data_IF_408896809300
#
_entry.id   IF_408896809300
#
_cell.length_a   1.000
_cell.length_b   1.000
_cell.length_c   1.000
_cell.angle_alpha   90.00
_cell.angle_beta   90.00
_cell.angle_gamma   90.00
#
_symmetry.space_group_name_H-M   'P 1'
#
loop_
_entity.id
_entity.type
_entity.pdbx_description
1 polymer ?
#
# COMPACT_ATOMS: atom_id res chain seq x y z
N UNK A 1 -6.72 -9.87 -0.54
CA UNK A 1 -5.55 -11.15 -0.59
C UNK A 1 -6.42 -12.09 -1.07
N UNK A 2 -7.22 -12.79 -1.08
CA UNK A 2 -7.32 -13.97 -1.93
C UNK A 2 -7.76 -13.91 -3.96
N UNK A 3 -8.00 -12.44 -4.22
CA UNK A 3 -7.54 -12.52 -5.69
C UNK A 3 -6.01 -11.98 -5.91
N UNK A 4 -5.18 -11.87 -4.86
CA UNK A 4 -4.16 -12.01 -4.79
C UNK A 4 -2.94 -13.43 -5.20
N UNK A 5 -3.73 -14.08 -4.36
CA UNK A 5 -3.44 -15.52 -3.82
C UNK A 5 -3.67 -16.47 -5.06
N UNK A 6 -4.76 -16.35 -5.72
CA UNK A 6 -5.27 -16.86 -7.09
C UNK A 6 -4.79 -16.08 -8.47
N UNK A 7 -3.82 -15.16 -8.12
CA UNK A 7 -3.32 -14.73 -9.53
C UNK A 7 -1.72 -15.32 -9.54
N UNK A 8 -0.99 -15.06 -8.00
CA UNK A 8 0.02 -15.74 -7.39
C UNK A 8 0.61 -17.08 -8.22
N UNK A 9 -0.83 -18.20 -7.40
CA UNK A 9 -1.08 -19.42 -8.06
C UNK A 9 -0.69 -19.49 -9.78
N UNK A 10 -1.41 -18.77 -10.49
CA UNK A 10 -2.01 -19.04 -11.85
C UNK A 10 -0.10 -18.47 -12.16
N UNK A 11 0.45 -17.49 -11.92
CA UNK A 11 1.67 -17.16 -12.73
C UNK A 11 2.81 -18.12 -12.16
N UNK A 12 2.51 -18.99 -11.59
CA UNK A 12 3.70 -19.79 -11.06
C UNK A 12 3.08 -20.99 -11.85
N UNK A 13 2.08 -21.47 -11.83
CA UNK A 13 1.64 -22.45 -13.16
C UNK A 13 1.78 -22.16 -14.34
N UNK A 14 1.64 -20.86 -14.97
CA UNK A 14 2.06 -20.40 -16.27
C UNK A 14 3.96 -20.27 -16.62
N UNK A 15 4.24 -20.44 -15.23
CA UNK A 15 6.06 -20.53 -15.35
C UNK A 15 6.62 -21.37 -14.97
N UNK A 16 6.65 -22.45 -15.54
CA UNK A 16 7.06 -24.02 -14.77
C UNK A 16 8.44 -24.16 -14.50
N UNK A 17 8.99 -23.19 -15.50
CA UNK A 17 10.78 -22.63 -15.85
C UNK A 17 11.20 -22.10 -14.38
N UNK A 18 10.54 -21.64 -13.46
CA UNK A 18 10.90 -20.35 -12.60
C UNK A 18 10.64 -21.53 -11.36
N UNK A 19 11.79 -21.63 -10.28
CA UNK A 19 11.43 -21.93 -9.34
C UNK A 19 10.71 -20.94 -8.00
N UNK A 20 9.71 -21.59 -8.12
CA UNK A 20 9.03 -20.74 -6.69
C UNK A 20 9.20 -20.78 -5.15
N UNK A 21 9.56 -19.55 -4.42
CA UNK A 21 9.70 -19.90 -3.27
C UNK A 21 8.79 -18.60 -2.54
N UNK A 22 8.40 -19.15 -1.29
CA UNK A 22 7.26 -18.25 -0.66
C UNK A 22 7.69 -18.41 0.88
N UNK A 23 7.80 -17.26 1.23
CA UNK A 23 8.10 -16.77 2.80
C UNK A 23 7.14 -16.30 3.30
N UNK A 24 6.65 -17.58 4.76
CA UNK A 24 6.10 -17.22 5.60
C UNK A 24 5.79 -17.02 7.06
N UNK A 25 6.41 -16.56 7.92
CA UNK A 25 6.65 -16.40 9.21
C UNK A 25 5.58 -17.23 10.06
N UNK A 26 4.61 -16.78 9.53
CA UNK A 26 3.15 -17.56 10.15
C UNK A 26 2.38 -18.15 9.57
N UNK A 27 0.87 -18.31 9.85
CA UNK A 27 -0.26 -18.81 9.01
C UNK A 27 -0.45 -18.60 7.62
N UNK A 28 -0.01 -18.54 6.80
CA UNK A 28 0.05 -18.64 5.19
C UNK A 28 -1.46 -18.41 4.74
N UNK A 29 -2.48 -19.82 5.23
CA UNK A 29 -3.76 -19.79 5.13
C UNK A 29 -4.21 -18.78 5.60
N UNK A 30 -4.26 -18.50 7.01
CA UNK A 30 -4.68 -17.52 7.68
C UNK A 30 -4.52 -16.34 6.69
N UNK A 31 -3.56 -15.62 6.24
CA UNK A 31 -3.28 -14.59 5.20
C UNK A 31 -4.18 -14.84 4.23
N UNK A 32 -5.40 -15.74 3.85
CA UNK A 32 -5.73 -16.03 2.81
C UNK A 32 -4.78 -16.66 1.46
N UNK A 33 -4.13 -17.02 1.37
CA UNK A 33 -2.84 -17.61 0.46
C UNK A 33 -3.25 -18.94 0.68
N UNK A 34 -4.64 -19.34 0.81
CA UNK A 34 -4.74 -20.62 0.58
C UNK A 34 -4.35 -21.48 -0.35
N UNK A 35 -5.09 -21.16 -2.02
CA UNK A 35 -4.16 -21.47 -2.95
C UNK A 35 -3.10 -21.77 -3.43
N UNK A 36 -1.99 -20.86 -3.12
CA UNK A 36 -0.90 -20.99 -2.77
C UNK A 36 -0.20 -22.25 -2.44
N UNK A 37 -0.58 -22.51 -0.78
CA UNK A 37 -0.23 -23.13 -0.13
C UNK A 37 -0.40 -24.38 -0.54
N UNK A 38 -1.56 -24.87 -1.26
CA UNK A 38 -1.86 -26.12 -1.35
C UNK A 38 -1.02 -26.41 -2.56
N UNK A 39 -1.09 -25.45 -3.74
CA UNK A 39 -0.01 -25.72 -4.77
C UNK A 39 1.38 -26.02 -4.38
N UNK A 40 1.79 -25.01 -3.41
CA UNK A 40 3.80 -25.38 -3.14
C UNK A 40 3.97 -26.25 -2.24
N UNK A 41 2.85 -26.19 -1.12
CA UNK A 41 3.14 -26.65 0.47
C UNK A 41 4.52 -26.31 0.80
N UNK A 42 4.38 -26.77 2.34
CA UNK A 42 5.54 -25.96 3.46
C UNK A 42 6.81 -27.18 3.32
N UNK A 43 7.49 -26.52 3.39
CA UNK A 43 8.35 -27.69 3.37
C UNK A 43 8.88 -28.06 4.77
N UNK A 44 9.08 -29.53 4.69
CA UNK A 44 8.86 -30.09 5.95
C UNK A 44 9.82 -31.06 5.91
N UNK A 45 10.90 -31.62 6.60
CA UNK A 45 11.67 -32.87 6.64
C UNK A 45 10.61 -34.10 6.85
N UNK A 46 9.60 -34.16 7.43
CA UNK A 46 8.62 -35.22 7.89
C UNK A 46 7.35 -34.44 7.26
N UNK A 47 7.09 -34.73 6.14
CA UNK A 47 5.44 -34.66 5.83
C UNK A 47 4.56 -35.23 7.03
N UNK A 48 3.24 -34.29 7.35
CA UNK A 48 2.21 -35.07 8.11
C UNK A 48 0.98 -35.89 7.03
N UNK A 49 0.16 -36.80 7.13
CA UNK A 49 -0.74 -37.16 6.04
C UNK A 49 -1.65 -36.24 6.09
N UNK A 50 -2.03 -36.15 5.13
CA UNK A 50 -3.66 -34.64 5.24
C UNK A 50 -2.97 -33.19 5.21
N UNK A 51 -1.99 -32.73 5.87
CA UNK A 51 -1.44 -31.58 5.61
C UNK A 51 -0.72 -30.84 4.40
N UNK A 52 -0.55 -29.90 4.07
CA UNK A 52 0.08 -29.12 3.02
C UNK A 52 1.21 -29.40 2.88
N UNK A 53 1.90 -30.02 2.88
CA UNK A 53 3.37 -30.66 3.33
C UNK A 53 4.34 -31.39 2.25
N UNK A 54 5.29 -31.03 1.84
CA UNK A 54 6.28 -31.74 1.10
C UNK A 54 7.72 -31.49 1.65
N UNK A 55 8.52 -32.42 1.14
CA UNK A 55 10.34 -32.43 1.57
C UNK A 55 10.86 -31.11 0.37
N UNK A 56 9.90 -31.10 -0.64
CA UNK A 56 10.57 -30.07 -1.27
C UNK A 56 9.28 -29.27 -1.43
N UNK A 57 8.55 -28.57 -0.69
CA UNK A 57 7.94 -28.10 -0.45
C UNK A 57 8.37 -26.38 -0.72
N UNK A 58 7.84 -25.43 -1.51
CA UNK A 58 8.39 -24.03 -1.68
C UNK A 58 7.85 -22.81 -0.68
N UNK A 59 7.09 -23.10 0.03
CA UNK A 59 6.53 -22.53 1.22
C UNK A 59 7.49 -22.41 2.31
N UNK A 60 8.49 -21.79 2.54
CA UNK A 60 9.70 -21.42 4.39
C UNK A 60 8.75 -21.30 4.67
N UNK A 61 8.55 -21.41 6.25
CA UNK A 61 7.68 -21.06 7.27
C UNK A 61 8.80 -21.47 8.27
N UNK A 62 9.08 -20.08 8.96
CA UNK A 62 9.96 -20.05 10.07
C UNK A 62 8.96 -18.98 11.00
N UNK A 63 9.00 -18.68 11.80
CA UNK A 63 8.75 -17.74 13.21
C UNK A 63 10.03 -16.28 13.26
N UNK A 64 10.59 -16.41 12.53
CA UNK A 64 11.56 -15.41 12.14
C UNK A 64 11.05 -14.39 10.22
N UNK A 65 10.59 -13.47 10.25
CA UNK A 65 10.30 -12.78 9.57
C UNK A 65 11.71 -12.13 8.52
N UNK A 66 13.13 -12.12 8.93
CA UNK A 66 14.18 -11.71 8.44
C UNK A 66 15.13 -13.28 7.62
N UNK A 67 14.41 -14.32 8.50
CA UNK A 67 14.57 -15.67 7.99
C UNK A 67 14.17 -15.60 6.90
N UNK A 68 12.91 -15.97 6.54
CA UNK A 68 11.87 -16.11 5.34
C UNK A 68 12.02 -14.93 4.56
N UNK A 69 12.12 -13.86 4.83
CA UNK A 69 12.49 -12.59 3.80
C UNK A 69 14.16 -13.15 2.92
N UNK A 70 14.70 -13.49 3.60
CA UNK A 70 16.55 -14.08 3.00
C UNK A 70 16.06 -15.27 2.47
N UNK A 71 15.90 -15.97 2.60
CA UNK A 71 15.17 -17.34 1.49
C UNK A 71 14.98 -16.89 0.38
N UNK A 72 13.95 -15.73 0.45
CA UNK A 72 13.14 -15.54 -1.23
C UNK A 72 14.26 -14.42 -1.15
N UNK A 73 15.13 -14.02 -1.15
CA UNK A 73 16.15 -12.95 -1.55
C UNK A 73 17.41 -13.80 -2.07
N UNK A 74 17.84 -15.33 -1.67
CA UNK A 74 18.55 -16.24 -2.27
C UNK A 74 18.42 -16.54 -3.29
N UNK A 75 16.75 -16.65 -3.94
CA UNK A 75 16.43 -17.54 -4.78
C UNK A 75 16.48 -16.66 -5.82
N UNK A 76 17.25 -16.33 -6.37
CA UNK A 76 17.77 -15.07 -7.63
C UNK A 76 17.00 -15.53 -9.21
N UNK A 77 17.20 -16.92 -9.00
CA UNK A 77 16.56 -17.64 -10.77
C UNK A 77 15.25 -18.08 -10.62
N UNK A 78 14.11 -17.65 -9.81
CA UNK A 78 12.95 -18.08 -8.78
C UNK A 78 11.89 -16.56 -8.95
N UNK A 79 10.91 -17.19 -8.89
CA UNK A 79 9.46 -16.63 -8.55
C UNK A 79 9.67 -16.17 -7.01
N UNK A 80 9.31 -15.22 -6.20
CA UNK A 80 9.62 -15.12 -4.89
C UNK A 80 8.65 -14.04 -4.72
N UNK A 81 7.75 -14.45 -3.21
CA UNK A 81 6.81 -13.55 -2.79
C UNK A 81 6.86 -14.07 -1.31
N UNK A 82 6.74 -13.41 -0.38
CA UNK A 82 6.99 -13.39 0.97
C UNK A 82 5.72 -12.40 2.28
N UNK A 83 5.05 -13.07 2.34
CA UNK A 83 3.84 -12.92 3.05
C UNK A 83 4.03 -12.53 4.51
N UNK A 84 3.61 -11.98 4.89
CA UNK A 84 3.65 -11.62 7.00
C UNK A 84 2.77 -9.83 7.04
N UNK A 85 1.90 -10.29 9.06
CA UNK A 85 1.14 -9.14 8.98
C UNK A 85 2.07 -7.82 9.08
N UNK A 86 1.72 -7.06 8.76
CA UNK A 86 2.47 -5.57 8.87
C UNK A 86 3.15 -4.87 9.75
N UNK A 87 2.55 -5.48 10.98
CA UNK A 87 3.23 -5.20 12.45
C UNK A 87 4.58 -5.38 12.72
N UNK A 88 4.69 -6.63 11.97
CA UNK A 88 5.76 -7.49 12.35
C UNK A 88 6.60 -7.88 10.83
N UNK A 89 6.26 -7.12 9.90
CA UNK A 89 7.16 -7.17 8.76
C UNK A 89 7.82 -5.82 8.74
N UNK A 90 8.48 -5.09 10.05
CA UNK A 90 9.38 -4.13 9.83
C UNK A 90 10.71 -4.70 10.22
N UNK A 91 10.57 -6.16 10.76
CA UNK A 91 12.00 -7.35 10.97
C UNK A 91 12.93 -7.71 9.41
N UNK A 92 11.88 -7.61 8.53
CA UNK A 92 12.73 -7.75 7.68
C UNK A 92 13.51 -6.32 6.50
N UNK A 93 13.46 -5.47 6.92
CA UNK A 93 13.58 -4.48 6.75
C UNK A 93 15.46 -4.12 6.45
N UNK A 94 16.16 -5.39 7.29
CA UNK A 94 17.72 -5.19 7.62
C UNK A 94 17.85 -5.43 5.89
N UNK A 95 17.57 -7.06 5.94
CA UNK A 95 17.62 -7.89 4.56
C UNK A 95 17.30 -7.16 3.69
N UNK A 96 15.98 -6.89 3.29
CA UNK A 96 15.83 -5.96 2.25
C UNK A 96 16.84 -4.62 1.56
N UNK A 97 16.96 -4.03 2.98
CA UNK A 97 18.07 -2.79 2.49
C UNK A 97 19.43 -2.92 1.79
N UNK A 98 20.03 -4.02 2.97
CA UNK A 98 20.95 -4.56 1.93
C UNK A 98 20.80 -5.08 0.74
N UNK A 99 19.72 -5.17 0.88
CA UNK A 99 19.95 -6.40 -0.71
C UNK A 99 19.49 -5.32 -2.15
N UNK A 100 18.88 -4.31 -1.83
CA UNK A 100 18.79 -3.08 -2.45
C UNK A 100 19.78 -2.46 -2.56
N UNK A 101 20.45 -2.29 -1.55
CA UNK A 101 22.18 -1.53 -1.86
C UNK A 101 22.94 -2.39 -2.77
N UNK A 102 22.86 -3.54 -2.90
CA UNK A 102 23.52 -4.46 -3.94
C UNK A 102 23.07 -4.18 -5.13
N UNK A 103 21.59 -4.26 -5.41
CA UNK A 103 21.25 -4.51 -6.63
C UNK A 103 21.53 -2.44 -7.20
N UNK A 104 21.14 -1.73 -6.36
CA UNK A 104 21.56 0.02 -7.10
C UNK A 104 23.28 -0.24 -7.61
N UNK A 105 24.03 -0.82 -6.52
CA UNK A 105 25.52 -0.73 -7.11
C UNK A 105 25.47 -1.71 -8.43
N UNK A 106 25.09 -2.67 -8.47
CA UNK A 106 25.29 -2.88 -9.63
C UNK A 106 24.44 -2.38 -10.70
N UNK A 107 23.27 -2.05 -10.55
CA UNK A 107 22.61 -0.76 -11.81
C UNK A 107 24.16 0.21 -12.15
N UNK A 108 24.64 1.18 -11.19
CA UNK A 108 25.76 1.86 -10.77
C UNK A 108 26.96 1.27 -11.65
N UNK A 109 27.12 0.12 -11.56
CA UNK A 109 28.25 -0.57 -12.62
C UNK A 109 28.03 -0.62 -13.65
N UNK A 110 26.84 -0.86 -14.51
CA UNK A 110 26.54 -1.05 -15.50
C UNK A 110 25.65 -2.04 -15.89
N UNK A 111 25.57 -3.33 -14.93
CA UNK A 111 25.03 -4.53 -14.47
C UNK A 111 23.96 -4.75 -13.39
N UNK A 112 22.90 -3.89 -14.54
CA UNK A 112 21.89 -3.87 -13.37
C UNK A 112 21.06 -5.42 -13.17
N UNK A 113 21.05 -5.46 -12.06
CA UNK A 113 20.28 -7.23 -11.91
C UNK A 113 19.41 -7.68 -12.71
N UNK A 114 19.79 -8.90 -13.30
CA UNK A 114 18.44 -9.84 -14.30
C UNK A 114 17.74 -10.40 -13.65
N UNK A 115 17.64 -10.27 -12.13
CA UNK A 115 16.39 -11.68 -12.06
C UNK A 115 15.15 -10.77 -11.53
N UNK A 116 13.96 -11.50 -11.45
CA UNK A 116 12.44 -11.59 -11.20
C UNK A 116 12.54 -10.36 -9.66
N UNK A 117 11.99 -9.05 -10.41
CA UNK A 117 11.52 -8.57 -8.87
C UNK A 117 10.99 -9.24 -7.32
N UNK A 118 11.39 -8.89 -6.27
CA UNK A 118 10.68 -9.41 -4.87
C UNK A 118 9.83 -8.92 -4.76
N UNK A 119 8.56 -9.45 -4.65
CA UNK A 119 7.66 -8.67 -4.10
C UNK A 119 7.22 -9.41 -2.61
N UNK A 120 7.16 -8.59 -1.51
CA UNK A 120 6.43 -8.71 -0.39
C UNK A 120 5.01 -7.99 0.08
N UNK A 121 4.72 -8.80 0.68
CA UNK A 121 2.80 -8.10 0.92
C UNK A 121 3.01 -8.39 2.43
N UNK A 122 2.35 -7.03 2.76
CA UNK A 122 2.40 -6.87 4.05
C UNK A 122 0.80 -6.94 4.20
N UNK A 123 0.14 -7.71 5.14
CA UNK A 123 -1.11 -8.05 5.43
C UNK A 123 -2.08 -8.08 6.73
N UNK A 124 -2.72 -8.45 6.72
CA UNK A 124 -3.43 -8.18 7.97
C UNK A 124 -3.26 -6.77 8.61
N UNK A 125 -3.50 -5.91 7.72
CA UNK A 125 -2.63 -4.38 8.12
C UNK A 125 -3.71 -3.98 9.08
N UNK A 126 -3.03 -2.39 9.83
CA UNK A 126 -2.83 -2.09 10.70
C UNK A 126 -4.44 -1.64 11.55
N UNK A 127 -5.01 -1.34 10.03
CA UNK A 127 -6.40 -0.83 10.46
C UNK A 127 -7.43 -2.17 10.25
N UNK A 128 -6.93 -3.36 10.22
CA UNK A 128 -7.80 -4.52 10.09
C UNK A 128 -7.57 -5.53 11.40
N UNK A 129 -6.73 -5.22 11.76
CA UNK A 129 -5.98 -6.15 12.76
C UNK A 129 -6.51 -5.12 14.57
N UNK A 130 -7.43 -5.04 14.55
CA UNK A 130 -7.86 -4.18 15.98
C UNK A 130 -8.15 -5.71 16.90
N UNK A 131 -8.18 -6.46 16.94
CA UNK A 131 -8.47 -7.65 17.65
C UNK A 131 -7.07 -8.07 18.19
N UNK A 132 -6.23 -7.59 17.67
CA UNK A 132 -4.72 -8.08 18.19
C UNK A 132 -4.32 -7.36 19.19
N UNK A 133 -4.82 -6.15 19.23
CA UNK A 133 -4.41 -4.83 20.19
C UNK A 133 -3.36 -4.31 19.39
N UNK A 134 -2.87 -3.23 19.81
CA UNK A 134 -1.78 -2.16 19.73
C UNK A 134 -0.58 -3.28 18.80
N UNK A 135 0.12 -4.05 19.77
CA UNK A 135 0.82 -5.19 19.28
C UNK A 135 1.06 -5.67 17.92
N UNK A 136 0.06 -5.54 17.17
CA UNK A 136 -0.47 -5.63 15.58
C UNK A 136 -0.27 -4.85 14.75
N UNK A 137 -0.13 -3.83 15.24
CA UNK A 137 -1.29 -2.16 14.31
C UNK A 137 0.43 -1.19 14.24
N UNK A 138 1.07 -1.50 13.60
CA UNK A 138 2.68 -0.48 12.89
C UNK A 138 2.79 -0.62 11.02
N UNK A 139 2.66 0.88 11.08
CA UNK A 139 2.77 0.91 9.12
C UNK A 139 4.47 1.11 9.40
N UNK A 140 4.94 1.01 10.12
CA UNK A 140 6.60 1.20 9.83
C UNK A 140 7.10 0.52 8.81
N UNK A 141 7.40 -0.65 8.42
CA UNK A 141 7.59 -1.21 7.50
C UNK A 141 7.73 -0.31 5.90
N UNK A 142 6.46 -0.05 5.92
CA UNK A 142 6.05 0.30 4.46
C UNK A 142 6.80 2.31 4.47
N UNK A 143 6.58 2.43 5.86
CA UNK A 143 7.01 3.80 5.83
C UNK A 143 8.42 4.03 5.68
N UNK A 144 9.78 2.67 6.34
CA UNK A 144 10.50 3.18 6.02
C UNK A 144 11.49 2.61 4.70
N UNK A 145 10.86 1.77 4.01
CA UNK A 145 10.70 1.48 2.62
C UNK A 145 10.41 2.90 1.66
N UNK A 146 9.70 3.76 1.82
CA UNK A 146 9.21 4.69 1.11
C UNK A 146 10.26 5.77 1.35
N UNK A 147 11.33 5.32 2.47
CA UNK A 147 12.90 6.29 2.92
C UNK A 147 13.29 6.08 1.96
N UNK A 148 13.60 4.98 1.10
CA UNK A 148 14.97 4.36 0.03
C UNK A 148 14.34 4.86 -1.05
N UNK A 149 15.30 4.35 -1.80
CA UNK A 149 15.28 5.09 -3.80
C UNK A 149 14.03 4.34 -4.18
N UNK A 150 13.19 5.30 -4.95
CA UNK A 150 11.62 5.21 -5.22
C UNK A 150 11.91 4.10 -6.64
N UNK A 151 12.87 4.12 -7.25
CA UNK A 151 13.54 3.61 -8.48
C UNK A 151 14.00 2.08 -8.18
N UNK A 152 13.88 1.62 -7.18
CA UNK A 152 14.12 0.35 -6.17
C UNK A 152 13.54 0.02 -5.84
N UNK A 153 12.93 0.46 -5.06
CA UNK A 153 12.11 0.06 -3.63
C UNK A 153 11.04 1.00 -3.72
N UNK A 154 9.79 -0.16 -3.98
CA UNK A 154 8.46 0.38 -4.51
C UNK A 154 7.21 0.02 -3.67
N UNK A 155 6.63 0.92 -2.90
CA UNK A 155 5.69 0.68 -1.94
C UNK A 155 4.21 1.15 -2.59
N UNK A 156 3.37 -0.27 -2.68
CA UNK A 156 2.63 0.31 -2.95
C UNK A 156 1.00 0.01 -1.78
N UNK A 157 0.11 0.60 -2.43
CA UNK A 157 -1.04 0.63 -1.38
C UNK A 157 -2.73 0.03 -1.85
N UNK A 158 -2.60 -0.99 -2.51
CA UNK A 158 -3.48 -1.46 -3.20
C UNK A 158 -5.02 -0.87 -2.87
N UNK A 159 -5.84 -0.86 -3.97
CA UNK A 159 -7.45 0.01 -3.00
C UNK A 159 -8.25 -0.93 -3.46
N UNK A 160 -8.17 -1.99 -3.87
CA UNK A 160 -8.88 -3.38 -3.99
C UNK A 160 -8.21 -4.79 -4.86
N UNK A 161 -9.28 -5.10 -5.09
CA UNK A 161 -8.62 -6.76 -6.04
C UNK A 161 -7.85 -6.78 -6.93
N UNK A 162 -8.48 -5.90 -8.06
CA UNK A 162 -8.22 -5.40 -9.19
C UNK A 162 -6.68 -5.24 -9.26
N UNK A 163 -6.68 -3.49 -8.53
CA UNK A 163 -5.36 -3.12 -8.22
C UNK A 163 -4.41 -3.77 -7.58
N UNK A 164 -4.35 -4.88 -6.71
CA UNK A 164 -3.83 -5.74 -6.31
C UNK A 164 -2.80 -6.79 -7.08
N UNK A 165 -3.92 -7.41 -7.50
CA UNK A 165 -3.49 -8.06 -9.04
C UNK A 165 -2.80 -7.54 -10.38
N UNK A 166 -2.98 -6.22 -10.74
CA UNK A 166 -1.93 -4.79 -11.21
C UNK A 166 -0.76 -5.15 -11.13
N UNK A 167 -0.50 -4.97 -9.86
CA UNK A 167 0.40 -4.59 -8.67
C UNK A 167 1.24 -5.63 -9.08
N UNK A 168 0.81 -6.83 -8.66
CA UNK A 168 1.33 -8.17 -8.66
C UNK A 168 1.67 -8.52 -9.77
N UNK A 169 1.14 -8.16 -11.14
CA UNK A 169 1.62 -8.74 -12.70
C UNK A 169 2.90 -7.19 -12.73
N UNK A 170 2.78 -6.53 -12.43
CA UNK A 170 3.88 -5.16 -12.82
C UNK A 170 5.02 -5.48 -12.11
N UNK A 171 4.65 -6.19 -10.68
CA UNK A 171 6.16 -6.70 -10.35
C UNK A 171 6.81 -7.56 -10.83
N UNK A 172 6.11 -8.48 -11.29
CA UNK A 172 6.74 -9.48 -11.85
C UNK A 172 7.00 -9.78 -13.61
N UNK A 173 6.39 -8.45 -14.49
CA UNK A 173 7.19 -7.83 -14.92
C UNK A 173 8.12 -6.92 -15.37
N UNK A 174 8.63 -6.63 -14.09
CA UNK A 174 9.87 -6.01 -13.91
C UNK A 174 11.15 -6.80 -12.83
N UNK A 175 12.31 -6.40 -13.01
CA UNK A 175 13.79 -7.07 -12.51
C UNK A 175 14.43 -5.91 -11.52
N UNK A 176 15.09 -6.77 -10.96
CA UNK A 176 15.74 -5.46 -10.10
C UNK A 176 15.15 -4.81 -8.61
N UNK A 177 13.89 -5.11 -8.36
CA UNK A 177 13.18 -4.00 -7.91
C UNK A 177 12.68 -4.67 -6.87
N UNK A 178 12.62 -4.10 -5.52
CA UNK A 178 11.55 -4.63 -4.06
C UNK A 178 10.45 -3.84 -4.41
N UNK A 179 9.41 -4.43 -4.24
CA UNK A 179 7.81 -4.23 -4.30
C UNK A 179 7.19 -4.83 -3.05
N UNK A 180 7.00 -3.89 -2.23
CA UNK A 180 6.19 -4.23 -0.95
C UNK A 180 4.41 -3.66 -1.15
N UNK A 181 3.61 -4.44 -1.13
CA UNK A 181 2.35 -4.17 -1.10
C UNK A 181 1.21 -3.99 -0.29
N UNK A 182 0.55 -3.27 0.62
CA UNK A 182 0.08 -2.93 1.72
C UNK A 182 -1.22 -3.52 1.53
N UNK A 183 -1.57 -4.88 1.55
CA UNK A 183 -2.83 -5.27 0.97
C UNK A 183 -4.10 -5.66 1.96
N UNK A 184 -5.31 -5.43 1.93
CA UNK A 184 -6.22 -5.49 2.94
C UNK A 184 -6.73 -7.49 2.96
N UNK A 185 -6.27 -8.14 3.89
CA UNK A 185 -7.11 -9.37 4.51
C UNK A 185 -8.51 -9.95 3.48
N UNK A 186 -9.11 -8.57 4.37
CA UNK A 186 -10.63 -8.45 4.33
C UNK A 186 -10.90 -8.25 2.76
N UNK A 187 -12.17 -8.71 2.23
CA UNK A 187 -12.85 -8.32 1.19
C UNK A 187 -13.01 -6.71 1.04
N UNK A 188 -12.18 -5.87 0.12
CA UNK A 188 -13.35 -4.65 -0.12
C UNK A 188 -13.57 -4.27 -1.38
N UNK A 189 -14.57 -3.39 -1.54
CA UNK A 189 -15.63 -3.27 -2.36
C UNK A 189 -14.74 -3.02 -3.61
N UNK A 190 -14.95 -3.47 -4.69
CA UNK A 190 -14.86 -3.31 -6.14
C UNK A 190 -14.55 -1.47 -6.59
N UNK A 191 -13.55 -0.75 -6.31
CA UNK A 191 -13.33 0.58 -6.98
C UNK A 191 -13.29 1.32 -8.12
N UNK A 192 -12.33 0.14 -9.12
CA UNK A 192 -11.88 -0.13 -10.68
C UNK A 192 -11.85 -0.86 -11.18
N UNK A 193 -12.60 -0.31 -12.43
CA UNK A 193 -12.16 -1.70 -13.25
C UNK A 193 -10.86 -2.35 -13.59
N UNK A 194 -10.13 -3.49 -14.21
CA UNK A 194 -9.06 -4.33 -14.76
C UNK A 194 -8.07 -2.93 -15.00
N UNK A 195 -9.08 -2.63 -16.66
CA UNK A 195 -7.93 -1.17 -16.83
C UNK A 195 -7.81 -0.07 -16.00
N UNK A 196 -8.62 0.50 -15.57
CA UNK A 196 -8.39 1.60 -14.54
C UNK A 196 -7.30 0.93 -13.77
N UNK A 197 -7.09 -0.14 -12.80
CA UNK A 197 -6.30 -0.48 -11.98
C UNK A 197 -5.06 -0.46 -12.70
N UNK A 198 -5.03 -1.16 -13.89
CA UNK A 198 -3.20 -1.35 -14.63
C UNK A 198 -2.73 0.55 -14.77
N UNK A 199 -3.65 1.25 -15.14
CA UNK A 199 -3.03 2.85 -15.22
C UNK A 199 -2.99 3.39 -13.86
N UNK A 200 -3.81 2.92 -12.78
CA UNK A 200 -3.14 3.86 -11.30
C UNK A 200 -2.11 3.07 -10.87
N UNK A 201 -1.42 1.55 -11.33
CA UNK A 201 0.07 1.08 -10.89
C UNK A 201 0.99 1.83 -12.26
N UNK A 202 0.57 1.67 -12.93
CA UNK A 202 1.85 2.59 -14.48
C UNK A 202 1.65 3.73 -13.93
N UNK A 203 0.37 5.10 -13.54
CA UNK A 203 0.94 6.10 -13.41
C UNK A 203 1.16 7.10 -11.86
N UNK A 204 0.64 5.78 -10.94
CA UNK A 204 0.97 5.59 -9.11
C UNK A 204 -0.29 6.45 -8.55
N UNK A 205 -0.87 7.31 -9.22
CA UNK A 205 -2.08 7.92 -8.72
C UNK A 205 -3.49 7.77 -9.92
N UNK A 206 -4.17 7.89 -9.58
CA UNK A 206 -5.79 8.07 -10.29
C UNK A 206 -6.70 8.57 -10.21
N UNK A 207 -7.31 9.94 -10.68
CA UNK A 207 -8.73 10.40 -10.32
C UNK A 207 -9.88 9.83 -10.41
N UNK A 208 -10.27 9.18 -9.23
CA UNK A 208 -11.17 8.73 -9.03
C UNK A 208 -12.67 9.14 -9.37
N UNK A 209 -12.77 10.47 -8.94
CA UNK A 209 -13.82 11.34 -8.94
C UNK A 209 -12.92 12.45 -9.39
N UNK A 210 -13.10 12.55 -10.97
CA UNK A 210 -12.92 14.04 -11.48
C UNK A 210 -13.79 15.13 -11.22
N UNK A 211 -13.42 16.37 -10.92
CA UNK A 211 -14.12 17.51 -10.73
C UNK A 211 -13.46 18.87 -11.48
N UNK A 212 -13.96 19.86 -12.64
CA UNK A 212 -13.84 20.72 -13.01
C UNK A 212 -13.45 22.12 -12.03
N UNK A 213 -12.09 22.19 -11.25
CA UNK A 213 -11.86 23.47 -10.78
C UNK A 213 -12.15 23.31 -9.34
N UNK A 214 -11.51 21.95 -8.69
CA UNK A 214 -12.20 22.12 -7.23
C UNK A 214 -11.60 22.91 -6.43
N UNK A 215 -12.74 23.41 -5.47
CA UNK A 215 -12.29 24.25 -4.67
C UNK A 215 -11.54 22.78 -3.14
N UNK A 216 -12.20 21.92 -3.07
CA UNK A 216 -11.53 20.74 -2.18
C UNK A 216 -11.08 19.50 -3.53
N UNK A 217 -9.70 19.25 -2.88
CA UNK A 217 -8.63 18.20 -3.73
C UNK A 217 -8.60 16.90 -2.38
N UNK A 218 -9.45 15.87 -2.21
CA UNK A 218 -8.92 14.82 -1.42
C UNK A 218 -8.15 13.53 -2.21
N UNK A 219 -7.27 13.64 -1.36
CA UNK A 219 -6.39 12.50 -1.82
C UNK A 219 -6.19 11.47 -0.18
N UNK A 220 -6.34 9.97 -1.28
CA UNK A 220 -6.28 8.51 -0.79
C UNK A 220 -5.20 7.78 -1.27
N UNK A 221 -4.63 7.73 0.49
CA UNK A 221 -3.96 6.38 0.34
C UNK A 221 -3.88 5.60 0.68
N UNK A 222 -4.61 4.46 0.43
CA UNK A 222 -5.04 3.18 0.96
C UNK A 222 -6.56 2.56 1.00
N UNK A 223 -6.88 1.63 1.06
CA UNK A 223 -8.12 0.72 0.82
C UNK A 223 -9.16 1.72 1.66
N UNK A 224 -9.30 1.39 2.76
CA UNK A 224 -10.09 2.12 3.42
C UNK A 224 -10.23 3.68 3.47
N UNK A 225 -8.95 4.44 3.11
CA UNK A 225 -8.79 5.25 3.68
C UNK A 225 -10.08 6.29 2.02
N UNK A 226 -9.29 5.64 1.01
CA UNK A 226 -10.37 5.62 -0.20
C UNK A 226 -11.40 6.05 -0.18
N UNK A 227 -12.27 5.09 0.68
CA UNK A 227 -13.39 4.53 1.08
C UNK A 227 -14.08 5.59 1.78
N UNK A 228 -13.45 6.37 2.67
CA UNK A 228 -13.51 7.84 3.62
C UNK A 228 -13.70 8.84 3.07
N UNK A 229 -12.49 9.24 1.88
CA UNK A 229 -12.61 10.47 1.25
C UNK A 229 -13.79 10.26 -0.08
N UNK A 230 -14.29 8.94 -0.44
CA UNK A 230 -15.21 9.21 -1.54
C UNK A 230 -16.90 9.49 -0.57
N UNK A 231 -17.08 8.85 0.86
CA UNK A 231 -17.60 9.68 1.98
C UNK A 231 -18.06 11.35 1.74
N UNK A 232 -16.60 11.41 2.19
CA UNK A 232 -16.42 13.03 2.40
C UNK A 232 -16.66 13.96 1.52
N UNK A 233 -16.65 13.31 0.11
CA UNK A 233 -16.70 13.81 -0.87
C UNK A 233 -18.08 14.36 -1.31
N UNK A 234 -19.01 12.88 -0.75
CA UNK A 234 -20.21 13.48 -1.19
C UNK A 234 -20.96 14.31 -0.03
N UNK A 235 -20.52 14.44 1.19
CA UNK A 235 -20.72 15.45 1.63
C UNK A 235 -20.50 16.57 1.44
N UNK A 236 -19.25 17.49 1.22
CA UNK A 236 -18.98 18.31 0.87
C UNK A 236 -19.28 18.91 -0.41
N UNK A 237 -19.82 18.09 -1.18
CA UNK A 237 -20.66 18.21 -2.79
C UNK A 237 -21.95 18.67 -2.07
N UNK A 238 -22.89 17.82 -1.19
CA UNK A 238 -24.64 17.91 -0.47
C UNK A 238 -24.41 19.45 -0.14
N UNK A 239 -23.02 20.26 0.34
CA UNK A 239 -22.88 21.53 0.97
C UNK A 239 -22.39 22.24 0.10
N UNK A 240 -22.12 22.22 -1.15
CA UNK A 240 -21.79 22.97 -2.27
C UNK A 240 -20.40 23.26 -2.57
N UNK A 241 -19.83 22.30 -2.23
CA UNK A 241 -18.00 22.57 -2.29
C UNK A 241 -17.72 21.95 -3.64
N UNK A 242 -17.61 22.20 -4.59
CA UNK A 242 -16.43 21.25 -5.71
C UNK A 242 -15.46 20.49 -5.40
N UNK A 243 -15.50 19.10 -5.25
CA UNK A 243 -14.53 17.87 -4.79
C UNK A 243 -14.02 17.08 -5.60
N UNK A 244 -12.80 17.24 -5.91
CA UNK A 244 -11.82 16.23 -6.36
C UNK A 244 -11.48 15.42 -5.75
N UNK A 245 -11.33 13.51 -6.23
CA UNK A 245 -10.85 12.66 -5.39
C UNK A 245 -9.90 12.41 -6.36
N UNK A 246 -8.45 12.27 -5.42
CA UNK A 246 -7.17 11.47 -6.25
C UNK A 246 -6.76 10.12 -5.08
N UNK A 247 -7.02 9.09 -5.93
CA UNK A 247 -6.13 8.08 -5.15
C UNK A 247 -4.79 7.57 -5.93
N UNK A 248 -4.09 7.57 -4.62
CA UNK A 248 -2.23 7.05 -5.09
C UNK A 248 -1.86 5.98 -4.27
N UNK A 249 -1.58 5.13 -5.28
CA UNK A 249 -1.18 3.56 -5.08
C UNK A 249 0.08 3.36 -4.69
N UNK A 250 1.14 4.60 -5.33
CA UNK A 250 2.26 4.56 -5.05
C UNK A 250 3.19 5.93 -4.73
N UNK A 251 2.67 6.62 -3.20
CA UNK A 251 2.96 7.40 -3.10
C UNK A 251 4.88 7.70 -3.17
N UNK A 252 5.75 7.19 -3.51
CA UNK A 252 6.99 7.13 -3.90
C UNK A 252 7.32 7.67 -5.26
N UNK A 253 6.28 7.95 -5.95
CA UNK A 253 6.16 8.36 -7.55
C UNK A 253 6.17 9.81 -7.69
N UNK A 254 5.29 10.35 -6.52
CA UNK A 254 5.05 11.65 -6.52
C UNK A 254 6.01 12.61 -5.15
N UNK A 255 7.09 11.83 -4.53
CA UNK A 255 8.29 12.52 -4.04
C UNK A 255 9.35 13.47 -4.92
N UNK A 256 9.55 14.66 -4.20
CA UNK A 256 10.50 15.26 -5.02
C UNK A 256 12.47 14.15 -5.40
N UNK A 257 12.50 13.71 -6.63
CA UNK A 257 14.09 13.23 -6.59
C UNK A 257 15.14 13.39 -5.91
N UNK A 258 16.22 12.48 -5.64
CA UNK A 258 16.87 12.90 -4.95
C UNK A 258 18.21 12.71 -5.57
N UNK A 259 18.01 12.12 -6.82
CA UNK A 259 19.54 11.94 -8.22
C UNK A 259 18.52 11.42 -9.36
N UNK A 260 19.49 11.64 -10.39
CA UNK A 260 18.80 11.69 -11.67
C UNK A 260 18.12 9.99 -12.35
N UNK A 261 18.49 9.05 -11.46
CA UNK A 261 17.31 7.41 -11.58
C UNK A 261 16.01 7.87 -10.89
N UNK A 262 16.60 8.39 -9.75
CA UNK A 262 14.78 8.98 -9.21
C UNK A 262 14.00 9.92 -10.37
N UNK A 263 14.74 10.59 -10.68
CA UNK A 263 14.23 12.01 -11.44
C UNK A 263 13.51 11.41 -12.82
N UNK A 264 13.71 10.21 -13.67
CA UNK A 264 13.30 9.35 -14.45
C UNK A 264 12.20 8.54 -14.13
N UNK A 265 12.04 8.11 -12.96
CA UNK A 265 11.11 7.01 -12.27
C UNK A 265 9.64 7.94 -11.70
N UNK A 266 9.97 9.23 -10.62
CA UNK A 266 9.02 10.24 -10.16
C UNK A 266 8.34 10.57 -11.35
N UNK A 267 6.80 10.86 -10.95
CA UNK A 267 6.24 11.88 -11.95
C UNK A 267 6.13 12.63 -12.17
N UNK A 268 6.42 13.65 -13.78
CA UNK A 268 6.51 14.65 -14.07
C UNK A 268 5.42 15.84 -13.31
N UNK A 269 5.90 16.83 -14.08
CA UNK A 269 4.99 18.48 -13.57
C UNK A 269 3.43 17.88 -14.08
N UNK A 270 3.47 17.36 -15.49
CA UNK A 270 2.45 17.40 -16.65
C UNK A 270 1.64 16.73 -15.54
N UNK A 271 1.89 15.30 -14.88
CA UNK A 271 1.37 14.07 -14.56
C UNK A 271 0.48 14.75 -12.71
N UNK A 272 1.72 15.31 -12.24
CA UNK A 272 1.32 15.87 -10.89
C UNK A 272 0.26 16.76 -10.80
N UNK A 273 0.04 18.26 -12.01
CA UNK A 273 -0.79 19.03 -12.44
C UNK A 273 -2.37 18.16 -12.34
N UNK A 274 -2.35 17.18 -13.47
CA UNK A 274 -3.39 16.29 -14.19
C UNK A 274 -4.13 15.52 -12.45
N UNK A 275 -3.03 14.90 -11.53
CA UNK A 275 -3.67 14.55 -10.61
C UNK A 275 -3.68 15.06 -8.96
N UNK A 276 -3.56 16.49 -9.00
CA UNK A 276 -3.17 17.28 -7.99
C UNK A 276 -3.72 18.77 -8.59
N UNK A 277 -4.97 18.90 -8.97
CA UNK A 277 -5.25 20.46 -9.56
C UNK A 277 -4.47 21.62 -8.47
N UNK A 278 -3.90 22.64 -9.28
CA UNK A 278 -3.50 23.68 -8.70
C UNK A 278 -4.90 24.54 -8.21
N UNK A 279 -5.73 24.62 -8.49
CA UNK A 279 -7.20 25.57 -8.46
C UNK A 279 -7.38 25.13 -6.95
N UNK A 280 -7.75 23.46 -6.63
CA UNK A 280 -8.11 22.90 -5.47
C UNK A 280 -7.27 24.24 -3.81
N UNK A 281 -8.16 24.97 -3.56
CA UNK A 281 -7.81 25.31 -2.39
C UNK A 281 -7.37 24.87 -1.19
N UNK A 282 -8.22 23.90 -1.10
CA UNK A 282 -7.80 22.65 0.24
C UNK A 282 -7.37 21.71 -0.75
N UNK A 283 -6.31 21.22 0.00
CA UNK A 283 -5.88 19.43 0.32
C UNK A 283 -5.98 18.91 1.28
N UNK A 284 -6.67 17.25 1.26
CA UNK A 284 -6.92 16.90 2.74
C UNK A 284 -6.16 15.54 2.26
N UNK A 285 -5.38 15.02 3.14
CA UNK A 285 -4.79 13.81 2.56
C UNK A 285 -5.39 12.76 3.42
N UNK A 286 -5.91 11.80 3.23
CA UNK A 286 -6.18 10.63 3.86
C UNK A 286 -5.28 9.49 3.94
N UNK A 287 -4.51 8.88 4.44
CA UNK A 287 -3.49 7.94 4.14
C UNK A 287 -3.53 6.71 4.99
N UNK A 288 -2.88 5.27 4.44
CA UNK A 288 -2.83 4.35 5.59
C UNK A 288 -1.58 4.60 6.67
N UNK A 289 -0.63 5.37 6.25
CA UNK A 289 0.38 5.96 6.61
C UNK A 289 0.52 6.85 7.48
N UNK A 290 1.21 7.30 8.71
CA UNK A 290 1.25 8.38 9.59
C UNK A 290 1.59 9.39 8.63
N UNK A 291 0.61 10.90 9.52
CA UNK A 291 0.46 11.94 8.57
C UNK A 291 1.78 12.60 8.42
N UNK A 292 2.88 12.77 9.55
CA UNK A 292 4.41 13.54 9.44
C UNK A 292 5.18 13.16 7.85
N UNK A 293 5.53 11.10 7.72
CA UNK A 293 6.00 10.93 6.80
C UNK A 293 4.92 11.28 5.69
N UNK A 294 3.94 10.90 5.87
CA UNK A 294 2.95 11.38 4.36
C UNK A 294 3.41 12.67 3.65
N UNK A 295 3.50 13.72 4.98
CA UNK A 295 3.57 15.18 4.64
C UNK A 295 4.88 15.42 3.90
N UNK A 296 6.39 14.46 4.61
CA UNK A 296 7.44 14.79 3.92
C UNK A 296 7.58 14.29 2.28
N UNK A 297 6.69 12.95 2.24
CA UNK A 297 6.93 12.62 1.44
C UNK A 297 6.20 13.47 -0.15
N UNK A 298 4.85 13.45 0.11
CA UNK A 298 4.17 14.19 -1.00
C UNK A 298 4.73 15.69 -0.77
N UNK A 299 5.79 16.13 -0.74
CA UNK A 299 6.22 17.38 -0.37
C UNK A 299 5.91 18.32 -2.31
N UNK A 300 5.41 17.43 -3.36
CA UNK A 300 5.64 18.72 -4.57
C UNK A 300 3.79 19.08 -4.16
N UNK A 301 3.28 18.51 -3.76
CA UNK A 301 1.91 18.65 -3.74
C UNK A 301 1.44 19.39 -2.60
N UNK A 302 2.59 19.75 -1.45
CA UNK A 302 2.09 20.67 -0.61
C UNK A 302 1.72 22.18 -0.77
N UNK A 303 1.02 22.62 -0.16
CA UNK A 303 0.61 24.32 -0.63
C UNK A 303 0.82 24.55 0.72
N UNK A 304 0.83 24.42 1.68
CA UNK A 304 1.13 24.98 2.90
C UNK A 304 0.24 24.22 3.92
N UNK A 305 0.71 24.35 5.73
CA UNK A 305 -0.02 23.69 6.60
C UNK A 305 -1.23 24.36 6.99
N UNK A 306 -2.53 25.55 6.21
CA UNK A 306 -3.29 25.82 6.40
C UNK A 306 -3.89 25.28 5.17
N UNK A 307 -3.51 24.99 3.77
CA UNK A 307 -4.27 24.50 2.93
C UNK A 307 -4.01 22.97 2.54
N UNK A 308 -2.81 22.20 2.91
CA UNK A 308 -2.53 21.13 2.74
C UNK A 308 -2.40 20.23 4.55
N UNK A 309 -3.94 19.47 4.66
CA UNK A 309 -3.82 18.64 5.17
C UNK A 309 -3.39 17.03 5.23
N UNK A 310 -2.94 16.46 6.41
CA UNK A 310 -2.65 15.09 7.07
C UNK A 310 -3.73 14.47 7.63
N UNK A 311 -4.26 13.02 7.49
CA UNK A 311 -4.94 12.34 8.09
C UNK A 311 -4.63 10.67 7.82
N UNK A 312 -3.97 10.21 8.89
CA UNK A 312 -3.13 8.88 9.27
C UNK A 312 -3.27 7.98 10.44
N UNK A 313 -2.32 7.21 10.51
CA UNK A 313 -2.03 6.19 11.74
C UNK A 313 -1.59 6.95 13.01
N UNK A 314 -1.96 7.18 14.61
CA UNK A 314 -1.10 8.28 15.20
C UNK A 314 -1.13 7.19 16.11
N UNK A 315 -1.03 5.43 16.00
CA UNK A 315 -0.96 4.43 16.90
C UNK A 315 -1.76 4.65 18.27
N UNK A 316 -3.13 5.37 17.87
CA UNK A 316 -4.42 4.95 18.39
C UNK A 316 -5.42 3.83 18.48
N UNK A 317 -5.22 3.17 18.78
CA UNK A 317 -5.99 1.78 18.71
C UNK A 317 -6.36 0.60 20.30
N UNK A 318 -6.65 -0.39 19.75
CA UNK A 318 -7.13 -1.18 20.67
C UNK A 318 -7.91 -2.37 20.30
N UNK A 319 -8.51 -3.40 20.56
CA UNK A 319 -9.41 -3.83 20.50
C UNK A 319 -11.02 -3.33 20.12
N UNK A 320 -10.92 -3.16 18.55
CA UNK A 320 -11.61 -2.47 17.65
C UNK A 320 -11.78 -2.63 16.43
N UNK A 321 -12.74 -2.85 15.34
CA UNK A 321 -12.82 -2.70 13.79
C UNK A 321 -12.37 -1.99 13.21
N UNK A 322 -12.48 -2.33 12.05
CA UNK A 322 -12.26 -1.36 10.75
C UNK A 322 -12.15 0.17 11.03
N UNK A 323 -14.26 0.43 11.83
CA UNK A 323 -14.48 1.52 11.88
C UNK A 323 -13.86 2.15 12.94
N UNK A 324 -14.06 1.96 14.09
CA UNK A 324 -13.19 2.05 15.10
C UNK A 324 -12.43 2.34 15.39
N UNK A 325 -11.29 1.46 14.29
CA UNK A 325 -9.73 2.10 14.39
C UNK A 325 -9.98 3.51 13.40
N UNK A 326 -10.23 3.80 12.06
CA UNK A 326 -10.49 4.70 11.66
C UNK A 326 -11.26 6.20 12.12
N UNK A 327 -11.74 5.53 13.24
CA UNK A 327 -12.71 6.41 14.33
C UNK A 327 -11.43 7.40 14.88
N UNK A 328 -10.99 6.07 16.15
CA UNK A 328 -9.59 6.22 17.19
C UNK A 328 -8.57 7.30 16.57
N UNK A 329 -8.39 7.31 15.06
CA UNK A 329 -7.21 7.54 14.29
C UNK A 329 -7.21 9.13 13.80
N UNK A 330 -8.73 9.36 13.97
CA UNK A 330 -9.46 10.75 13.07
C UNK A 330 -9.17 10.52 11.74
N UNK A 331 -9.40 9.09 11.36
CA UNK A 331 -9.43 8.95 9.20
C UNK A 331 -11.18 8.92 9.42
N UNK A 332 -12.21 8.57 9.56
CA UNK A 332 -13.65 8.83 9.14
C UNK A 332 -13.94 9.50 8.23
N UNK A 333 -14.57 9.42 7.09
CA UNK A 333 -15.43 10.92 6.29
C UNK A 333 -15.59 12.06 7.20
N UNK A 334 -16.03 11.89 8.49
CA UNK A 334 -16.65 12.98 8.75
C UNK A 334 -15.13 13.81 9.11
N UNK A 335 -14.01 13.40 9.82
CA UNK A 335 -13.14 13.65 10.27
C UNK A 335 -12.68 14.48 8.36
N UNK A 336 -12.09 13.88 7.98
CA UNK A 336 -11.64 14.27 6.39
C UNK A 336 -13.18 15.54 5.79
N UNK A 337 -14.18 15.80 5.98
CA UNK A 337 -15.58 16.46 5.89
C UNK A 337 -14.55 17.93 6.51
N UNK A 338 -14.88 17.27 8.36
CA UNK A 338 -14.28 18.50 8.87
C UNK A 338 -12.73 19.15 8.56
N UNK A 339 -11.81 18.43 8.53
CA UNK A 339 -10.30 19.25 7.70
C UNK A 339 -10.31 19.83 6.44
N UNK A 340 -10.97 19.81 5.24
CA UNK A 340 -11.59 20.18 4.56
C UNK A 340 -12.29 21.35 4.67
N UNK A 341 -13.20 21.46 5.73
CA UNK A 341 -14.49 22.54 6.07
C UNK A 341 -13.35 23.87 6.82
N UNK A 342 -12.49 23.41 7.67
CA UNK A 342 -11.10 24.78 8.09
C UNK A 342 -10.28 24.84 7.57
N UNK A 343 -10.26 23.65 6.45
CA UNK A 343 -9.02 24.44 5.05
C UNK A 343 -9.91 25.87 4.49
N UNK A 344 -11.07 25.57 3.78
CA UNK A 344 -12.10 26.20 3.25
C UNK A 344 -12.41 27.62 4.03
N UNK A 345 -12.38 27.85 5.80
CA UNK A 345 -12.71 28.76 6.89
C UNK A 345 -13.90 28.38 6.61
N UNK A 346 -14.52 27.26 6.53
CA UNK A 346 -16.48 27.18 6.96
C UNK A 346 -16.36 26.04 8.33
N UNK A 347 -17.22 26.76 8.61
CA UNK A 347 -17.52 26.04 10.22
C UNK A 347 -17.76 24.60 9.63
N UNK A 348 -17.32 23.34 10.36
CA UNK A 348 -16.93 22.34 10.53
C UNK A 348 -18.74 21.48 10.31
N UNK A 349 -19.23 22.49 11.52
CA UNK A 349 -20.62 22.18 12.12
C UNK A 349 -22.02 22.19 10.97
N UNK A 350 -21.17 23.27 10.00
CA UNK A 350 -22.26 23.02 9.06
C UNK A 350 -22.34 22.13 8.13
N UNK A 351 -21.35 21.91 7.82
CA UNK A 351 -21.19 19.87 7.54
C UNK A 351 -21.67 18.64 8.02
N UNK A 352 -21.99 18.63 9.73
CA UNK A 352 -22.19 17.66 9.97
C UNK A 352 -23.22 17.34 10.86
N UNK A 353 -24.20 16.92 11.24
CA UNK A 353 -25.20 17.10 12.24
C UNK A 353 -24.60 17.34 13.38
N UNK A 354 -25.74 17.72 14.79
CA UNK A 354 -25.31 17.64 15.83
C UNK A 354 -24.46 16.32 16.25
N UNK A 355 -25.04 15.70 16.61
CA UNK A 355 -24.77 13.82 16.45
C UNK A 355 -23.28 13.53 15.79
N UNK A 356 -22.74 14.06 15.08
CA UNK A 356 -21.81 13.24 14.05
C UNK A 356 -20.51 14.32 14.29
N UNK A 357 -21.40 15.66 14.98
CA UNK A 357 -20.00 16.68 15.15
C UNK A 357 -19.82 16.40 16.79
N UNK A 358 -20.32 15.65 17.72
CA UNK A 358 -20.34 15.28 18.75
C UNK A 358 -19.13 14.25 18.94
N UNK A 359 -19.20 13.33 17.76
CA UNK A 359 -18.67 12.14 17.80
C UNK A 359 -16.98 12.51 16.94
N UNK A 360 -17.02 13.92 16.24
CA UNK A 360 -15.46 14.20 15.59
C UNK A 360 -14.55 15.01 16.71
#
# INVERSE_FOLDING_TARGET
>A
MAALDGAFAALVQANPQLRPRVGNPDELRSNRMGQTLDLLKHRVFTPEPGLAEAVDGAVITALNEEAVVSAALGNKGGINLVVSYEAFAVKMLGALRQEMLFARHQAQAGTPPGWLSVVTVATSHTWENGKNEQSHQDPTLAEALLGEMSDTSRVLFPVDANSAVAALRAAYASHGQFWTLVVPKRAVASQLSAEQAERLVDQGGWVVKPCDAPDVLLVAIGAYQLQQALLAARRLEAAGHRTAVTCVIEPGRFRAPRDEREQDFVAGDQALRALFPETAAVRVIVSHMRPEPTLGLMRRIDTGARQTRALGYQARGGTLDVAGMLFANRCTWAHVAAEAAQGLGVDPQSLLSAEEWAAV
#
